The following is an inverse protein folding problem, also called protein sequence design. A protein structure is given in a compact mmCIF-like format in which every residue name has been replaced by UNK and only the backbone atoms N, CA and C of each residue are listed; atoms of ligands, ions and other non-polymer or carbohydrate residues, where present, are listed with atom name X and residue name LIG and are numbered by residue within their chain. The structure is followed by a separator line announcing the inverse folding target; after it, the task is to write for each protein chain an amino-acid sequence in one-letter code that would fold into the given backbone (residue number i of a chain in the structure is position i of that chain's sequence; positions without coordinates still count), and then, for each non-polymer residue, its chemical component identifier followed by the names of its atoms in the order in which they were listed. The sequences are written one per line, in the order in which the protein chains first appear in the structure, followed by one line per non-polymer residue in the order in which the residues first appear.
data_IF_436172559512
#
_entry.id   IF_436172559512
#
_cell.length_a   1.000
_cell.length_b   1.000
_cell.length_c   1.000
_cell.angle_alpha   90.00
_cell.angle_beta   90.00
_cell.angle_gamma   90.00
#
_symmetry.space_group_name_H-M   'P 1'
#
loop_
_entity.id
_entity.type
_entity.pdbx_description
1 polymer ?
#
# COMPACT_ATOMS: atom_id res chain seq x y z
N UNK A 1 2.97 28.38 -26.54
CA UNK A 1 2.88 28.52 -25.22
C UNK A 1 1.69 27.67 -24.46
N UNK A 2 1.03 27.35 -24.61
CA UNK A 2 -0.03 26.57 -24.17
C UNK A 2 0.37 24.48 -24.07
N UNK A 3 0.80 24.43 -25.45
CA UNK A 3 1.57 22.80 -25.65
C UNK A 3 2.55 23.19 -24.68
N UNK A 4 3.28 24.06 -24.29
CA UNK A 4 4.78 23.53 -23.39
C UNK A 4 4.35 23.88 -22.30
N UNK A 5 3.02 24.65 -21.60
CA UNK A 5 2.80 24.65 -20.27
C UNK A 5 1.95 23.33 -19.89
N UNK A 6 1.57 22.66 -20.75
CA UNK A 6 0.79 20.96 -21.26
C UNK A 6 2.04 19.77 -20.79
N UNK A 7 3.11 20.27 -21.84
CA UNK A 7 4.28 19.36 -21.71
C UNK A 7 4.85 19.35 -20.02
N UNK A 8 5.03 20.46 -19.46
CA UNK A 8 5.57 20.69 -18.63
C UNK A 8 4.71 20.43 -17.12
N UNK A 9 3.18 20.64 -17.33
CA UNK A 9 2.50 19.81 -16.52
C UNK A 9 2.03 18.22 -16.26
N UNK A 10 2.49 17.41 -17.60
CA UNK A 10 2.55 15.78 -17.49
C UNK A 10 3.66 16.02 -17.16
N UNK A 11 4.80 16.22 -16.90
CA UNK A 11 6.51 15.66 -16.47
C UNK A 11 6.36 16.29 -15.04
N UNK A 12 5.75 17.01 -14.60
CA UNK A 12 5.21 17.92 -12.92
C UNK A 12 4.22 16.34 -12.41
N UNK A 13 3.29 16.04 -13.10
CA UNK A 13 2.27 14.92 -12.51
C UNK A 13 3.01 13.64 -12.48
N UNK A 14 3.70 13.16 -13.58
CA UNK A 14 4.54 11.95 -13.52
C UNK A 14 5.77 11.92 -12.69
N UNK A 15 6.44 12.96 -12.42
CA UNK A 15 7.44 13.15 -11.24
C UNK A 15 6.71 12.65 -9.87
N UNK A 16 5.75 13.94 -9.75
CA UNK A 16 5.15 13.56 -8.73
C UNK A 16 4.97 12.09 -8.20
N UNK A 17 3.97 11.20 -9.33
CA UNK A 17 3.58 9.90 -9.25
C UNK A 17 4.63 9.47 -8.82
N UNK A 18 6.37 8.96 -9.58
CA UNK A 18 7.34 8.55 -9.13
C UNK A 18 7.92 8.58 -8.26
N UNK A 19 7.42 10.04 -7.49
CA UNK A 19 8.03 10.18 -6.16
C UNK A 19 7.10 9.92 -4.84
N UNK A 20 6.22 9.46 -5.36
CA UNK A 20 4.43 8.94 -4.38
C UNK A 20 4.93 7.15 -4.22
N UNK A 21 5.21 6.92 -5.69
CA UNK A 21 6.16 5.33 -5.58
C UNK A 21 7.56 4.99 -4.77
N UNK A 22 8.10 6.10 -4.98
CA UNK A 22 9.26 5.83 -4.19
C UNK A 22 8.78 5.88 -2.32
N UNK A 23 8.00 6.88 -2.20
CA UNK A 23 8.02 7.03 -0.59
C UNK A 23 7.27 5.97 -0.13
N UNK A 24 6.14 5.21 -1.23
CA UNK A 24 5.47 3.92 -0.63
C UNK A 24 6.58 3.02 -0.77
N UNK A 25 7.06 2.71 -1.47
CA UNK A 25 8.92 1.74 -1.33
C UNK A 25 9.27 1.66 -0.18
N UNK A 26 9.71 2.92 -0.10
CA UNK A 26 10.37 3.45 1.63
C UNK A 26 8.99 2.75 2.75
N UNK A 27 8.38 3.22 2.49
CA UNK A 27 7.24 2.76 3.61
C UNK A 27 7.30 0.92 3.69
N UNK A 28 6.84 0.74 2.64
CA UNK A 28 7.51 -0.77 2.43
C UNK A 28 8.63 -1.35 2.87
N UNK A 29 9.74 -1.13 2.44
CA UNK A 29 11.19 -1.62 2.94
C UNK A 29 11.03 -0.99 4.86
N UNK A 30 10.26 0.09 5.40
CA UNK A 30 10.46 0.52 6.35
C UNK A 30 9.47 -0.72 7.28
N UNK A 31 8.24 -1.35 6.88
CA UNK A 31 7.21 -2.00 7.71
C UNK A 31 7.92 -3.15 7.38
N UNK A 32 8.99 -3.61 6.38
CA UNK A 32 9.48 -5.27 6.53
C UNK A 32 10.30 -5.11 7.71
N UNK A 33 11.01 -4.28 7.72
CA UNK A 33 12.36 -4.02 8.85
C UNK A 33 11.76 -4.25 10.00
N UNK A 34 10.92 -4.29 10.59
CA UNK A 34 10.14 -3.80 11.90
C UNK A 34 9.26 -5.19 12.30
N UNK A 35 8.99 -6.15 10.86
CA UNK A 35 8.23 -7.46 11.26
C UNK A 35 8.91 -8.77 10.67
N UNK A 36 8.64 -9.73 11.59
CA UNK A 36 9.44 -11.14 11.22
C UNK A 36 9.52 -11.59 10.40
N UNK A 37 11.10 -11.86 9.58
CA UNK A 37 11.36 -12.73 8.45
C UNK A 37 10.33 -14.04 8.58
N UNK A 38 9.70 -14.87 9.46
CA UNK A 38 8.64 -15.64 9.13
C UNK A 38 7.42 -15.66 8.66
N UNK A 39 6.90 -14.26 8.94
CA UNK A 39 5.68 -13.17 8.64
C UNK A 39 5.97 -13.03 6.71
N UNK A 40 7.17 -12.93 6.40
CA UNK A 40 7.53 -12.88 5.15
C UNK A 40 7.76 -14.11 4.58
N UNK A 41 8.07 -15.13 5.24
CA UNK A 41 7.51 -16.30 4.33
C UNK A 41 6.91 -16.74 3.14
N UNK A 42 7.05 -17.44 2.26
CA UNK A 42 5.86 -17.60 0.61
C UNK A 42 7.21 -17.58 -0.62
N UNK A 43 6.40 -18.21 -1.33
CA UNK A 43 7.29 -18.21 -2.41
C UNK A 43 6.65 -17.05 -3.78
N UNK A 44 5.82 -16.29 -2.50
CA UNK A 44 5.11 -14.62 -3.38
C UNK A 44 6.16 -13.74 -3.83
N UNK A 45 6.19 -13.22 -5.02
CA UNK A 45 6.96 -12.77 -5.40
C UNK A 45 7.05 -11.15 -4.73
N UNK A 46 7.88 -10.61 -4.56
CA UNK A 46 8.41 -9.49 -3.24
C UNK A 46 7.75 -8.38 -4.25
N UNK A 47 7.79 -8.46 -5.57
CA UNK A 47 6.87 -6.87 -6.81
C UNK A 47 5.70 -7.27 -5.96
N UNK A 48 4.65 -8.58 -6.12
CA UNK A 48 3.23 -8.68 -5.66
C UNK A 48 3.01 -8.94 -4.63
N UNK A 49 3.60 -8.78 -3.86
CA UNK A 49 3.36 -8.26 -2.02
C UNK A 49 3.87 -6.76 -1.96
N UNK A 50 4.90 -6.10 -2.33
CA UNK A 50 4.16 -5.01 -2.53
C UNK A 50 3.24 -3.99 -3.14
N UNK A 51 2.82 -4.62 -4.43
CA UNK A 51 1.56 -4.91 -5.37
C UNK A 51 0.08 -4.20 -4.05
N UNK A 52 0.08 -6.09 -3.19
CA UNK A 52 -0.94 -5.55 -2.39
C UNK A 52 -1.26 -4.89 -1.08
N UNK A 53 0.48 -4.71 -0.70
CA UNK A 53 1.06 -3.38 0.29
C UNK A 53 0.24 -2.31 -0.58
N UNK A 54 0.37 -1.94 -1.48
CA UNK A 54 -0.02 -0.68 -2.06
C UNK A 54 -1.34 -0.54 -1.90
N UNK A 55 -2.43 -1.21 -2.44
CA UNK A 55 -3.43 -2.04 -2.71
C UNK A 55 -4.05 -1.37 -1.08
N UNK A 56 -3.65 -2.40 0.29
CA UNK A 56 -4.18 -2.35 1.46
C UNK A 56 -3.83 -0.65 1.89
N UNK A 57 -3.04 -0.36 1.80
CA UNK A 57 -2.55 1.49 1.99
C UNK A 57 -3.47 2.18 1.50
N UNK A 58 -3.97 2.05 0.14
CA UNK A 58 -4.54 2.68 -0.55
C UNK A 58 -6.44 2.32 0.42
N UNK A 59 -6.09 1.68 0.48
CA UNK A 59 -7.68 1.15 1.46
C UNK A 59 -7.66 1.66 2.70
N UNK A 60 -6.73 1.69 3.52
CA UNK A 60 -6.65 2.51 4.85
C UNK A 60 -6.76 3.28 4.74
N UNK A 61 -6.12 4.47 3.69
CA UNK A 61 -6.31 6.13 3.82
C UNK A 61 -7.77 6.20 3.38
N UNK A 62 -7.90 5.63 2.60
CA UNK A 62 -9.66 5.65 2.06
C UNK A 62 -10.45 5.81 3.44
N UNK A 63 -10.30 4.56 3.76
CA UNK A 63 -11.47 4.61 5.37
C UNK A 63 -11.00 5.19 6.07
N UNK A 64 -9.90 5.89 6.26
CA UNK A 64 -9.34 7.02 7.21
C UNK A 64 -9.84 8.29 7.10
N UNK A 65 -10.00 8.36 5.21
CA UNK A 65 -10.28 9.35 5.23
C UNK A 65 -11.76 9.86 5.94
N UNK A 66 -12.72 8.49 5.03
CA UNK A 66 -14.10 8.68 5.67
C UNK A 66 -14.55 8.58 7.35
N UNK A 67 -13.35 7.88 7.95
CA UNK A 67 -13.58 8.34 9.26
C UNK A 67 -13.55 9.72 9.66
N UNK A 68 -12.64 10.13 9.48
CA UNK A 68 -11.83 11.54 9.55
C UNK A 68 -13.32 12.75 9.37
N UNK A 69 -14.62 12.23 8.35
CA UNK A 69 -15.52 12.64 8.10
C UNK A 69 -16.56 12.41 8.74
N UNK A 70 -16.51 10.85 9.96
CA UNK A 70 -17.70 10.81 10.79
C UNK A 70 -18.08 9.88 10.16
N UNK A 71 -17.84 9.02 8.94
CA UNK A 71 -18.76 8.32 8.57
C UNK A 71 -18.52 6.56 9.37
N UNK A 72 -17.37 6.25 9.71
CA UNK A 72 -16.68 4.97 10.09
C UNK A 72 -16.39 6.15 11.83
N UNK A 73 -16.32 4.91 12.87
CA UNK A 73 -16.42 4.77 14.30
C UNK A 73 -14.94 5.10 14.36
N UNK A 74 -14.15 3.95 13.93
CA UNK A 74 -12.79 3.93 13.96
C UNK A 74 -12.20 3.96 12.63
N UNK A 75 -10.23 3.75 12.96
CA UNK A 75 -9.43 4.16 12.23
C UNK A 75 -8.46 2.82 11.75
N UNK A 76 -8.20 2.73 10.81
CA UNK A 76 -7.46 1.32 10.39
C UNK A 76 -5.57 1.88 10.48
N UNK A 77 -4.74 0.77 10.51
CA UNK A 77 -3.28 0.85 11.00
C UNK A 77 -2.61 -0.28 10.17
N UNK A 78 -1.86 0.17 9.41
CA UNK A 78 -0.62 -1.12 8.88
C UNK A 78 -0.88 -2.21 10.22
N UNK A 79 -0.77 -3.17 9.59
CA UNK A 79 -0.86 -4.43 10.06
C UNK A 79 0.70 -5.39 10.03
N UNK A 80 0.60 -6.38 10.51
CA UNK A 80 1.81 -7.52 10.16
C UNK A 80 1.46 -8.51 8.65
N UNK A 81 -0.17 -7.97 8.23
CA UNK A 81 -0.22 -8.92 7.38
C UNK A 81 -0.79 -8.07 6.06
N UNK A 82 -0.53 -6.81 6.66
CA UNK A 82 -1.00 -5.72 5.01
C UNK A 82 -0.74 -5.83 3.74
N UNK A 83 0.37 -7.24 3.48
CA UNK A 83 0.87 -7.45 2.42
C UNK A 83 0.43 -8.50 1.95
N UNK A 84 -0.64 -9.17 2.52
CA UNK A 84 -1.33 -10.49 1.79
C UNK A 84 -3.07 -10.05 1.97
N UNK A 85 -3.03 -10.77 0.42
CA UNK A 85 -4.51 -10.76 -0.04
C UNK A 85 -5.68 -11.34 1.32
N UNK A 86 -6.24 -10.60 0.88
CA UNK A 86 -7.94 -11.42 1.89
C UNK A 86 -7.99 -13.28 2.07
N UNK A 87 -7.43 -13.60 0.61
CA UNK A 87 -7.41 -15.23 0.50
C UNK A 87 -6.26 -15.82 1.00
N UNK A 88 -5.27 -14.66 1.33
CA UNK A 88 -4.13 -16.23 1.60
C UNK A 88 -4.15 -15.29 2.88
N UNK A 89 -4.80 -14.28 3.42
CA UNK A 89 -4.97 -14.31 5.10
C UNK A 89 -5.60 -15.39 5.60
N UNK A 90 -7.04 -15.56 4.94
CA UNK A 90 -7.86 -16.54 5.42
C UNK A 90 -7.26 -17.83 5.25
N UNK A 91 -6.20 -18.11 3.94
CA UNK A 91 -5.60 -19.57 4.29
C UNK A 91 -4.43 -19.52 5.47
N UNK A 92 -3.75 -18.72 5.17
CA UNK A 92 -2.68 -19.03 5.95
C UNK A 92 -2.69 -18.43 7.24
N UNK A 93 -3.31 -17.48 7.59
CA UNK A 93 -3.05 -16.83 9.45
C UNK A 93 -4.49 -17.89 10.17
N UNK A 94 -5.61 -18.00 9.20
CA UNK A 94 -6.99 -18.18 9.91
C UNK A 94 -6.95 -19.99 10.13
N UNK A 95 -6.37 -20.14 8.78
CA UNK A 95 -6.53 -21.81 8.18
C UNK A 95 -7.60 -21.91 7.65
N UNK A 96 -8.34 -21.59 7.06
CA UNK A 96 -9.97 -21.44 6.50
C UNK A 96 -9.91 -21.54 5.08
N UNK A 97 -9.90 -23.11 4.69
CA UNK A 97 -9.76 -23.41 3.01
C UNK A 97 -11.24 -23.41 2.21
#
# INVERSE_FOLDING_TARGET
MAAIMLAVALVVALAAVDRVDEEVRQLYEAWKSKHPPWLLRGNDDDLLRLEVFCDNLCYIDAHNAEADLGLHGFHLGLTPFVDLTLEVFHGRVLGFQ
#
